data_IF_656453669667
#
_entry.id   IF_656453669667
#
_cell.length_a   1.000
_cell.length_b   1.000
_cell.length_c   1.000
_cell.angle_alpha   90.00
_cell.angle_beta   90.00
_cell.angle_gamma   90.00
#
_symmetry.space_group_name_H-M   'P 1'
#
loop_
_entity.id
_entity.type
_entity.pdbx_description
1 polymer ?
#
# COMPACT_ATOMS: atom_id res chain seq x y z
N UNK A 1 -45.19 -2.83 25.44
CA UNK A 1 -43.97 -2.49 26.13
C UNK A 1 -43.25 -1.91 24.57
N UNK A 2 -42.85 -0.65 24.97
CA UNK A 2 -42.01 0.29 23.74
C UNK A 2 -40.71 -0.51 23.38
N UNK A 3 -40.43 -0.35 22.01
CA UNK A 3 -39.11 -0.89 21.80
C UNK A 3 -38.29 0.18 21.71
N UNK A 4 -37.44 -0.09 22.56
CA UNK A 4 -36.15 0.24 22.86
C UNK A 4 -35.17 0.58 21.54
N UNK A 5 -34.89 1.75 20.87
CA UNK A 5 -33.97 2.02 19.20
C UNK A 5 -32.27 1.66 20.09
N UNK A 6 -31.60 0.93 19.11
CA UNK A 6 -30.29 1.08 19.72
C UNK A 6 -29.66 1.82 19.21
N UNK A 7 -29.12 2.62 20.29
CA UNK A 7 -27.45 3.16 20.54
C UNK A 7 -26.81 4.27 19.48
N UNK A 8 -27.09 5.48 19.53
CA UNK A 8 -25.99 6.36 19.45
C UNK A 8 -24.56 5.93 18.59
N UNK A 9 -24.49 6.20 17.99
CA UNK A 9 -23.06 6.85 17.08
C UNK A 9 -22.13 7.51 18.00
N UNK A 10 -20.90 6.46 18.70
CA UNK A 10 -19.62 7.27 19.75
C UNK A 10 -19.17 8.23 19.30
N UNK A 11 -19.42 9.21 19.95
CA UNK A 11 -18.49 10.34 19.16
C UNK A 11 -17.73 10.26 20.47
N UNK A 12 -16.45 9.85 20.14
CA UNK A 12 -14.93 9.99 21.07
C UNK A 12 -14.10 11.62 20.17
N UNK A 13 -14.11 12.29 20.61
CA UNK A 13 -12.70 13.29 20.27
C UNK A 13 -11.50 12.36 21.10
N UNK A 14 -10.46 12.40 20.62
CA UNK A 14 -9.25 12.66 20.88
C UNK A 14 -8.64 13.84 21.02
N UNK A 15 -8.03 14.26 21.71
CA UNK A 15 -7.26 15.08 22.04
C UNK A 15 -6.10 14.83 21.59
N UNK A 16 -5.91 16.01 20.34
CA UNK A 16 -5.26 16.26 19.45
C UNK A 16 -5.38 16.80 18.00
N UNK A 17 -5.77 18.08 17.79
CA UNK A 17 -5.81 19.11 17.00
C UNK A 17 -6.56 18.22 15.62
N UNK A 18 -7.73 18.59 14.91
CA UNK A 18 -8.59 18.22 13.93
C UNK A 18 -8.42 16.88 13.16
N UNK A 19 -8.94 16.17 13.89
CA UNK A 19 -9.36 14.93 12.71
C UNK A 19 -10.90 13.94 13.41
N UNK A 20 -12.09 14.67 12.68
CA UNK A 20 -13.07 13.81 13.16
C UNK A 20 -12.69 12.76 11.86
N UNK A 21 -12.30 11.86 12.97
CA UNK A 21 -11.93 10.51 12.01
C UNK A 21 -13.26 9.76 12.50
N UNK A 22 -14.44 10.00 11.36
CA UNK A 22 -15.54 8.98 11.49
C UNK A 22 -15.21 7.77 11.17
N UNK A 23 -14.47 6.59 12.35
CA UNK A 23 -14.35 5.18 11.89
C UNK A 23 -15.19 4.25 11.58
N UNK A 24 -15.42 3.66 10.80
CA UNK A 24 -16.24 2.77 10.44
C UNK A 24 -16.64 1.39 11.05
N UNK A 25 -17.45 1.32 11.57
CA UNK A 25 -17.94 -0.35 12.21
C UNK A 25 -18.16 -1.27 11.16
N UNK A 26 -17.82 -1.91 10.97
CA UNK A 26 -18.57 -3.37 10.15
C UNK A 26 -19.43 -3.87 10.84
N UNK A 27 -20.62 -3.62 10.41
CA UNK A 27 -21.85 -3.75 10.72
C UNK A 27 -22.43 -4.41 9.62
N UNK A 28 -23.75 -5.27 9.69
CA UNK A 28 -24.48 -5.48 8.25
C UNK A 28 -25.43 -4.69 7.19
N UNK A 29 -25.37 -3.57 8.41
CA UNK A 29 -26.06 -2.59 8.10
C UNK A 29 -25.14 -1.11 7.65
N UNK A 30 -24.84 -1.19 6.39
CA UNK A 30 -23.63 0.48 6.32
C UNK A 30 -24.53 1.11 5.97
N UNK A 31 -24.67 2.55 6.57
CA UNK A 31 -25.19 3.72 6.29
C UNK A 31 -24.28 4.58 5.11
N UNK A 32 -25.57 4.50 3.63
CA UNK A 32 -24.78 5.25 2.76
C UNK A 32 -25.16 6.87 2.60
N UNK A 33 -25.28 7.68 3.79
CA UNK A 33 -25.17 8.94 4.01
C UNK A 33 -23.71 8.79 4.52
N UNK A 34 -23.28 8.34 5.32
CA UNK A 34 -22.03 8.55 5.78
C UNK A 34 -21.09 7.67 4.80
N UNK A 35 -21.12 6.61 4.04
CA UNK A 35 -20.43 6.34 3.06
C UNK A 35 -20.12 7.40 1.67
N UNK A 36 -21.43 8.20 1.34
CA UNK A 36 -21.15 9.53 0.29
C UNK A 36 -20.76 10.32 1.42
N UNK A 37 -20.89 10.45 2.44
CA UNK A 37 -19.48 12.19 3.12
C UNK A 37 -18.23 11.42 2.95
N UNK A 38 -17.82 10.29 2.96
CA UNK A 38 -16.55 9.80 2.85
C UNK A 38 -16.44 9.85 1.47
N UNK A 39 -16.98 9.40 0.71
CA UNK A 39 -16.61 9.61 -0.60
C UNK A 39 -16.43 10.65 -1.40
N UNK A 40 -17.60 12.06 -0.72
CA UNK A 40 -17.24 13.33 -1.19
C UNK A 40 -15.62 13.97 -0.43
N UNK A 41 -15.31 13.51 0.88
CA UNK A 41 -14.01 13.83 1.48
C UNK A 41 -12.83 13.34 0.47
N UNK A 42 -13.04 11.84 0.23
CA UNK A 42 -11.73 11.68 -1.10
C UNK A 42 -11.94 12.41 -1.93
N UNK A 43 -12.90 12.43 -3.08
CA UNK A 43 -12.68 13.31 -4.06
C UNK A 43 -12.59 15.26 -3.66
N UNK A 44 -12.63 15.14 -2.61
CA UNK A 44 -12.54 16.62 -2.89
C UNK A 44 -10.76 16.87 -2.75
N UNK A 45 -10.38 15.46 -2.23
CA UNK A 45 -8.63 15.45 -1.97
C UNK A 45 -8.06 14.91 -3.11
N UNK A 46 -9.00 14.58 -3.87
CA UNK A 46 -8.09 13.93 -5.20
C UNK A 46 -8.13 15.23 -6.43
N UNK A 47 -9.38 16.00 -6.54
CA UNK A 47 -9.79 17.00 -6.78
C UNK A 47 -8.52 18.51 -6.40
N UNK A 48 -8.18 18.68 -5.07
CA UNK A 48 -7.24 19.45 -5.04
C UNK A 48 -5.88 19.00 -5.19
N UNK A 49 -5.50 17.60 -5.74
CA UNK A 49 -4.58 17.18 -5.98
C UNK A 49 -4.28 17.17 -7.61
N UNK A 50 -5.68 17.71 -8.32
CA UNK A 50 -5.80 17.19 -9.84
C UNK A 50 -5.27 15.97 -10.12
N UNK A 51 -6.00 15.35 -9.43
CA UNK A 51 -6.20 13.48 -9.77
C UNK A 51 -7.51 13.16 -10.20
N UNK A 52 -6.45 12.59 -11.31
CA UNK A 52 -8.71 11.88 -11.90
C UNK A 52 -9.00 10.54 -11.10
N UNK A 53 -10.53 10.51 -11.13
CA UNK A 53 -11.36 9.14 -10.42
C UNK A 53 -12.44 10.01 -9.76
N UNK A 54 -13.34 9.28 -9.87
CA UNK A 54 -14.65 9.67 -8.95
C UNK A 54 -14.62 8.28 -7.66
N UNK A 55 -14.79 8.83 -6.80
CA UNK A 55 -15.70 7.26 -5.39
C UNK A 55 -17.22 7.33 -5.76
N UNK A 56 -18.00 6.77 -5.57
CA UNK A 56 -19.42 6.84 -4.95
C UNK A 56 -19.57 6.00 -3.69
N UNK A 57 -20.92 6.12 -3.01
CA UNK A 57 -21.14 5.60 -1.69
C UNK A 57 -21.10 4.34 -2.04
N UNK A 58 -21.45 3.72 -3.12
CA UNK A 58 -21.54 2.34 -3.62
C UNK A 58 -20.40 1.92 -4.39
N UNK A 59 -19.30 2.45 -4.69
CA UNK A 59 -18.57 1.85 -5.37
C UNK A 59 -17.65 1.54 -3.90
N UNK A 60 -17.86 2.48 -2.58
CA UNK A 60 -17.01 2.08 -1.20
C UNK A 60 -18.06 1.05 -0.77
N UNK A 61 -18.53 1.01 -0.77
CA UNK A 61 -19.58 -0.27 -0.32
C UNK A 61 -19.53 -1.59 -0.71
N UNK A 62 -19.14 -1.77 -2.24
CA UNK A 62 -18.97 -3.15 -2.70
C UNK A 62 -18.08 -3.69 -2.67
N UNK A 63 -16.76 -2.54 -2.22
CA UNK A 63 -15.29 -2.67 -1.73
C UNK A 63 -15.31 -3.37 -0.23
N UNK A 64 -16.29 -2.57 0.74
CA UNK A 64 -16.14 -3.13 2.10
C UNK A 64 -16.76 -4.42 2.20
N UNK A 65 -17.92 -4.86 1.35
CA UNK A 65 -18.40 -6.43 1.13
C UNK A 65 -17.24 -6.99 0.58
N UNK A 66 -16.73 -7.04 -0.65
CA UNK A 66 -15.10 -7.46 -1.40
C UNK A 66 -14.42 -7.92 -0.61
N UNK A 67 -13.93 -7.24 0.55
CA UNK A 67 -12.86 -7.35 1.88
C UNK A 67 -13.42 -8.36 2.50
N UNK A 68 -14.62 -9.32 2.39
CA UNK A 68 -15.19 -10.41 3.82
C UNK A 68 -15.09 -9.69 5.01
N UNK A 69 -15.12 -8.51 5.64
CA UNK A 69 -15.01 -8.16 7.16
C UNK A 69 -13.25 -8.27 7.20
N UNK A 70 -12.45 -8.79 6.46
CA UNK A 70 -11.21 -8.80 6.76
C UNK A 70 -10.12 -7.51 6.42
N UNK A 71 -9.23 -7.51 6.83
CA UNK A 71 -8.18 -6.39 6.57
C UNK A 71 -7.33 -6.73 4.93
N UNK A 72 -7.47 -5.91 4.53
CA UNK A 72 -7.08 -6.50 3.01
C UNK A 72 -5.51 -6.57 3.40
N UNK A 73 -4.90 -5.55 4.13
CA UNK A 73 -2.96 -5.91 4.26
C UNK A 73 -2.78 -7.48 5.05
N UNK A 74 -3.27 -7.46 6.25
CA UNK A 74 -3.19 -8.19 7.38
C UNK A 74 -4.36 -9.49 7.86
N UNK A 75 -5.06 -9.31 7.12
CA UNK A 75 -5.80 -10.48 7.45
C UNK A 75 -6.97 -10.51 8.97
N UNK A 76 -6.36 -9.53 9.27
CA UNK A 76 -7.23 -9.43 10.98
C UNK A 76 -8.72 -9.18 10.22
N UNK A 77 -9.50 -9.70 11.12
CA UNK A 77 -11.11 -9.78 11.50
C UNK A 77 -11.39 -8.18 11.92
N UNK A 78 -12.40 -8.01 11.32
CA UNK A 78 -12.93 -6.39 11.41
C UNK A 78 -14.37 -6.23 12.02
N UNK A 79 -14.89 -7.53 11.58
CA UNK A 79 -16.25 -7.47 12.56
C UNK A 79 -16.44 -6.99 13.72
N UNK A 80 -17.05 -6.29 13.79
CA UNK A 80 -17.75 -5.21 14.65
C UNK A 80 -16.38 -4.43 15.15
N UNK A 81 -15.79 -4.08 14.22
CA UNK A 81 -13.90 -3.50 14.43
C UNK A 81 -14.40 -2.45 13.66
N UNK A 82 -13.92 -1.25 14.41
CA UNK A 82 -13.57 0.09 13.31
C UNK A 82 -12.32 -0.32 11.98
N UNK A 83 -12.47 0.32 11.08
CA UNK A 83 -12.03 0.24 9.85
C UNK A 83 -12.03 1.35 9.05
N UNK A 84 -10.79 1.55 8.07
CA UNK A 84 -10.69 2.82 6.95
C UNK A 84 -10.91 2.32 6.05
N UNK A 85 -11.03 3.12 4.65
CA UNK A 85 -10.69 2.66 3.57
C UNK A 85 -10.07 3.76 3.21
N UNK A 86 -8.58 2.78 2.84
CA UNK A 86 -7.22 3.29 2.48
C UNK A 86 -6.90 3.18 0.78
N UNK A 87 -6.20 4.13 0.45
CA UNK A 87 -5.41 4.22 -1.30
C UNK A 87 -4.42 3.24 -0.99
N UNK A 88 -4.45 2.08 -2.22
CA UNK A 88 -3.36 1.38 -1.80
C UNK A 88 -1.94 2.43 -2.45
N UNK A 89 -2.07 2.74 -3.66
CA UNK A 89 -0.80 3.81 -3.57
C UNK A 89 -1.79 5.25 -3.05
N UNK A 90 -0.97 6.01 -2.26
CA UNK A 90 -1.69 7.26 -1.80
C UNK A 90 -1.55 8.41 -3.16
N UNK A 91 -2.68 9.06 -3.09
CA UNK A 91 -2.72 10.30 -3.93
C UNK A 91 -0.87 11.26 -4.04
N UNK A 92 -0.33 11.09 -3.32
CA UNK A 92 0.45 12.19 -3.14
C UNK A 92 2.29 11.07 -3.91
N UNK A 93 1.68 9.49 -4.31
CA UNK A 93 2.66 9.20 -4.97
C UNK A 93 1.72 8.97 -6.29
N UNK A 94 1.10 9.44 -7.11
CA UNK A 94 0.49 9.10 -8.07
C UNK A 94 -0.60 8.37 -8.10
N UNK A 95 -0.85 8.05 -6.95
CA UNK A 95 -2.40 6.66 -7.05
C UNK A 95 -3.38 7.66 -7.56
N UNK A 96 -4.16 6.56 -8.09
CA UNK A 96 -5.54 7.24 -8.57
C UNK A 96 -6.69 7.64 -7.71
N UNK A 97 -7.66 7.81 -7.86
CA UNK A 97 -8.87 8.06 -7.20
C UNK A 97 -10.08 7.04 -7.43
N UNK A 98 -9.84 5.84 -7.66
CA UNK A 98 -10.23 4.95 -8.29
C UNK A 98 -11.08 3.58 -7.77
N UNK A 99 -12.30 2.94 -7.44
CA UNK A 99 -12.47 2.34 -6.48
C UNK A 99 -11.23 0.96 -6.68
N UNK A 100 -10.49 0.60 -7.30
CA UNK A 100 -9.94 -0.53 -7.78
C UNK A 100 -8.48 -0.13 -6.93
N UNK A 101 -8.04 1.16 -6.36
CA UNK A 101 -6.83 1.82 -5.74
C UNK A 101 -7.55 1.65 -4.52
N UNK A 102 -9.17 1.48 -3.75
CA UNK A 102 -9.44 1.63 -2.18
C UNK A 102 -9.55 -0.12 -1.98
N UNK A 103 -9.03 -0.07 -0.41
CA UNK A 103 -8.95 -1.08 0.41
C UNK A 103 -9.42 -0.49 1.44
N UNK A 104 -9.80 -1.94 2.13
CA UNK A 104 -10.16 -2.03 3.72
C UNK A 104 -9.09 -2.21 4.80
N UNK A 105 -8.51 -1.17 5.71
CA UNK A 105 -7.53 -1.17 6.25
C UNK A 105 -8.20 -1.46 7.84
N UNK A 106 -7.48 -2.19 8.85
CA UNK A 106 -7.21 -2.01 9.95
C UNK A 106 -6.63 -0.55 10.39
N UNK A 107 -7.18 0.04 11.33
CA UNK A 107 -6.25 1.17 11.80
C UNK A 107 -4.83 0.99 12.02
N UNK A 108 -4.29 -0.15 12.82
CA UNK A 108 -3.26 -0.20 13.07
C UNK A 108 -2.45 -0.16 11.66
N UNK A 109 -2.65 -0.90 10.23
CA UNK A 109 -2.36 -1.30 8.89
C UNK A 109 -2.54 0.65 8.27
N UNK A 110 -3.59 1.21 8.55
CA UNK A 110 -3.24 2.33 7.74
C UNK A 110 -2.33 3.02 8.60
N UNK A 111 -2.52 3.58 10.10
CA UNK A 111 -0.97 4.19 10.65
C UNK A 111 0.51 3.97 9.94
N UNK A 112 0.70 2.83 9.62
CA UNK A 112 1.71 2.24 9.61
C UNK A 112 1.98 2.40 8.29
N UNK A 113 1.08 2.24 7.62
CA UNK A 113 1.58 2.18 6.00
C UNK A 113 1.56 4.42 5.62
N UNK A 114 0.76 5.25 6.54
CA UNK A 114 1.02 6.16 6.19
C UNK A 114 1.43 6.74 4.53
N UNK A 115 2.22 7.64 4.33
CA UNK A 115 2.87 8.00 3.25
C UNK A 115 3.52 7.32 2.46
N UNK A 116 3.93 5.85 3.16
CA UNK A 116 5.20 4.59 2.71
C UNK A 116 4.75 4.28 0.70
N UNK A 117 5.92 4.01 0.48
CA UNK A 117 5.97 3.08 -0.66
C UNK A 117 5.12 1.76 -0.66
N UNK A 118 4.40 1.82 -1.50
CA UNK A 118 3.29 0.63 -1.31
C UNK A 118 3.96 -0.90 -1.34
N UNK A 119 4.77 -1.17 -2.39
CA UNK A 119 5.88 -2.39 -2.06
C UNK A 119 6.83 -2.43 -0.91
N UNK A 120 7.25 -1.23 0.03
CA UNK A 120 8.01 -1.43 0.81
C UNK A 120 6.88 -1.93 1.87
N UNK A 121 5.82 -1.09 2.18
CA UNK A 121 4.98 -1.87 3.33
C UNK A 121 4.24 -2.83 2.97
N UNK A 122 4.57 -3.67 1.64
CA UNK A 122 4.03 -4.75 1.20
C UNK A 122 4.76 -5.94 1.95
N UNK A 123 6.12 -5.46 1.56
CA UNK A 123 7.37 -6.62 2.19
C UNK A 123 7.10 -6.66 3.58
N UNK A 124 7.39 -5.68 4.21
CA UNK A 124 7.10 -5.08 5.65
C UNK A 124 5.80 -5.98 6.38
N UNK A 125 4.62 -5.79 5.83
CA UNK A 125 3.76 -6.71 6.29
C UNK A 125 3.74 -8.06 5.71
N UNK A 126 4.35 -8.58 5.30
CA UNK A 126 4.02 -10.21 4.87
C UNK A 126 5.65 -10.56 5.68
N UNK A 127 6.46 -9.73 5.86
CA UNK A 127 7.74 -10.72 6.65
C UNK A 127 7.26 -10.25 8.01
N UNK A 128 6.36 -9.33 8.84
CA UNK A 128 6.02 -9.16 9.99
C UNK A 128 4.67 -10.27 9.96
N UNK A 129 3.63 -10.54 9.31
CA UNK A 129 2.55 -11.79 9.35
C UNK A 129 3.09 -12.75 9.20
N UNK A 130 3.80 -12.67 8.58
CA UNK A 130 3.69 -14.15 7.50
C UNK A 130 2.21 -14.76 6.57
N UNK A 131 2.08 -13.61 6.41
CA UNK A 131 0.75 -13.52 5.55
C UNK A 131 0.78 -13.04 4.10
N UNK A 132 0.64 -14.26 2.98
CA UNK A 132 0.52 -13.41 1.85
C UNK A 132 -1.07 -12.98 1.42
N UNK A 133 -1.30 -11.97 1.69
CA UNK A 133 -2.72 -11.82 1.14
C UNK A 133 -2.56 -11.52 -0.31
N UNK A 134 -4.49 -11.78 -0.78
CA UNK A 134 -4.80 -11.13 -2.59
C UNK A 134 -3.88 -9.67 -2.52
N UNK A 135 -4.20 -8.78 -1.83
CA UNK A 135 -3.54 -7.38 -1.94
C UNK A 135 -2.06 -7.56 -1.80
N UNK A 136 -1.72 -8.07 -1.23
CA UNK A 136 -0.17 -8.14 -1.28
C UNK A 136 0.42 -9.03 -2.40
N UNK A 137 -0.09 -9.76 -3.07
CA UNK A 137 0.38 -10.42 -3.89
C UNK A 137 0.41 -9.80 -5.39
N UNK A 138 -0.80 -9.08 -5.11
CA UNK A 138 -1.18 -8.23 -6.23
C UNK A 138 -0.35 -7.14 -6.49
N UNK A 139 0.30 -6.29 -5.29
CA UNK A 139 1.50 -5.48 -5.42
C UNK A 139 2.70 -5.78 -5.68
N UNK A 140 2.73 -6.66 -5.05
CA UNK A 140 4.46 -7.20 -5.98
C UNK A 140 4.56 -7.83 -7.07
N UNK A 141 3.36 -8.23 -7.32
CA UNK A 141 3.63 -8.55 -8.87
C UNK A 141 3.07 -7.74 -9.85
N UNK A 142 2.49 -6.56 -9.57
CA UNK A 142 2.13 -5.02 -10.39
C UNK A 142 3.58 -4.47 -10.81
N UNK A 143 4.72 -4.37 -9.24
CA UNK A 143 5.52 -3.67 -9.67
C UNK A 143 6.70 -4.32 -9.72
N UNK A 144 6.68 -5.64 -10.40
CA UNK A 144 8.03 -6.67 -10.88
C UNK A 144 9.30 -7.38 -9.95
N UNK A 145 8.18 -7.09 -8.62
CA UNK A 145 9.49 -7.53 -7.11
C UNK A 145 9.02 -8.72 -7.66
N UNK A 146 9.71 -9.46 -8.37
CA UNK A 146 10.35 -10.86 -8.33
C UNK A 146 11.55 -10.73 -7.25
N UNK A 147 10.71 -11.29 -6.01
CA UNK A 147 11.72 -11.29 -4.77
C UNK A 147 13.29 -11.90 -5.01
N UNK A 148 14.07 -10.57 -5.24
CA UNK A 148 15.21 -10.91 -5.10
C UNK A 148 15.93 -10.93 -4.20
N UNK A 149 15.85 -12.14 -3.55
CA UNK A 149 16.88 -12.64 -2.66
C UNK A 149 18.32 -11.71 -2.45
N UNK A 150 17.90 -10.77 -1.48
CA UNK A 150 19.20 -10.11 -1.36
C UNK A 150 20.15 -11.46 -0.96
N UNK A 151 20.91 -11.77 -1.87
CA UNK A 151 22.36 -12.62 -1.25
C UNK A 151 22.74 -12.02 -0.66
N UNK A 152 23.39 -13.01 0.53
CA UNK A 152 24.35 -12.20 1.66
C UNK A 152 25.29 -11.88 1.14
N UNK A 153 25.19 -10.57 1.74
CA UNK A 153 26.81 -10.33 1.44
C UNK A 153 27.74 -10.63 2.00
N UNK A 154 27.64 -11.83 2.96
CA UNK A 154 28.23 -12.52 3.73
C UNK A 154 28.15 -14.09 3.02
N UNK A 155 28.16 -14.49 2.12
CA UNK A 155 27.94 -15.54 1.42
C UNK A 155 29.34 -16.48 1.48
N UNK A 156 29.40 -17.32 2.29
CA UNK A 156 30.81 -18.35 1.93
C UNK A 156 30.95 -19.15 0.82
N UNK A 157 31.86 -18.32 0.32
CA UNK A 157 32.13 -18.26 -1.33
C UNK A 157 32.53 -20.13 -1.23
N UNK A 158 31.52 -20.89 -1.25
CA UNK A 158 31.71 -22.38 -1.70
C UNK A 158 30.73 -23.32 -2.41
N UNK A 159 29.96 -22.94 -3.78
CA UNK A 159 29.29 -23.80 -4.54
C UNK A 159 30.07 -23.42 -6.02
N UNK A 160 30.69 -24.05 -6.57
CA UNK A 160 31.24 -23.76 -7.87
C UNK A 160 29.56 -24.47 -9.11
N UNK A 161 29.95 -23.68 -10.58
CA UNK A 161 29.20 -24.55 -11.47
C UNK A 161 28.08 -24.60 -11.75
N UNK A 162 27.07 -23.27 -12.35
CA UNK A 162 26.41 -23.87 -13.60
C UNK A 162 25.63 -22.49 -13.84
N UNK A 163 26.61 -22.05 -15.26
CA UNK A 163 25.48 -21.15 -15.94
C UNK A 163 25.82 -19.74 -16.53
N UNK A 164 26.47 -19.00 -16.44
CA UNK A 164 26.76 -17.86 -17.48
C UNK A 164 27.83 -18.20 -18.50
N UNK A 165 27.41 -17.79 -19.59
CA UNK A 165 28.67 -17.75 -20.88
C UNK A 165 28.84 -15.89 -20.21
N UNK A 166 29.99 -15.55 -19.58
CA UNK A 166 30.99 -14.38 -19.76
C UNK A 166 30.34 -14.25 -20.92
N UNK A 167 30.19 -13.23 -21.81
CA UNK A 167 30.38 -12.33 -23.21
C UNK A 167 32.01 -12.49 -23.31
N UNK A 168 32.60 -13.32 -24.31
CA UNK A 168 33.57 -13.91 -24.62
C UNK A 168 34.03 -12.38 -25.24
N UNK A 169 35.13 -12.33 -24.81
CA UNK A 169 36.21 -11.36 -25.57
C UNK A 169 36.44 -11.37 -27.23
N UNK A 170 35.50 -10.93 -28.11
CA UNK A 170 36.98 -11.15 -29.63
C UNK A 170 37.71 -9.86 -29.59
N UNK A 171 38.99 -10.51 -29.69
CA UNK A 171 39.72 -8.90 -29.96
C UNK A 171 39.57 -8.59 -31.13
N UNK A 172 39.67 -7.31 -31.27
CA UNK A 172 40.30 -6.51 -32.25
C UNK A 172 40.97 -5.15 -31.52
N UNK A 173 42.01 -5.20 -32.14
CA UNK A 173 43.19 -3.80 -31.77
C UNK A 173 43.11 -2.76 -30.26
N UNK A 174 43.91 -2.74 -29.93
CA UNK A 174 44.86 -1.61 -29.87
C UNK A 174 44.59 -0.32 -29.94
N UNK A 175 44.20 0.73 -28.61
CA UNK A 175 44.39 1.90 -28.48
C UNK A 175 44.48 2.64 -26.98
N UNK A 176 45.65 1.66 -26.39
CA UNK A 176 45.79 2.35 -25.12
C UNK A 176 46.24 3.92 -25.23
N UNK A 177 45.89 4.81 -24.80
CA UNK A 177 46.49 6.20 -24.75
C UNK A 177 47.46 6.80 -24.08
N UNK A 178 48.34 6.85 -23.97
CA UNK A 178 50.04 7.03 -23.23
C UNK A 178 49.44 7.62 -21.10
N UNK A 179 50.27 6.95 -20.46
CA UNK A 179 49.74 7.47 -19.19
C UNK A 179 50.50 8.68 -18.41
N UNK A 180 49.71 9.59 -19.12
CA UNK A 180 50.10 11.04 -18.17
C UNK A 180 48.95 12.15 -18.23
N UNK A 181 47.70 12.04 -18.40
CA UNK A 181 46.82 12.69 -18.23
C UNK A 181 45.95 12.16 -16.60
N UNK A 182 46.49 13.03 -15.79
CA UNK A 182 45.82 13.10 -14.21
C UNK A 182 44.33 13.57 -14.49
N UNK A 183 43.55 12.78 -14.16
CA UNK A 183 41.95 13.42 -14.62
C UNK A 183 41.80 14.92 -12.80
N UNK A 184 41.65 16.11 -13.65
CA UNK A 184 41.51 17.40 -12.84
C UNK A 184 40.35 17.11 -11.98
N UNK A 185 40.41 16.52 -10.83
CA UNK A 185 38.99 16.75 -10.05
C UNK A 185 40.43 17.88 -8.90
N UNK A 186 39.70 19.14 -9.10
CA UNK A 186 39.48 19.91 -7.51
C UNK A 186 39.10 19.70 -6.64
N UNK A 187 39.55 19.43 -5.26
CA UNK A 187 39.02 18.99 -4.03
C UNK A 187 37.88 20.56 -3.63
#
# INVERSE_FOLDING_TARGET
MPYEAPGYIGRFAYADGWRIIDLMKYDDELDMVQLARYASSMNSRARKLRILGTLTATSLRDRIFESSGKCEWCHTNLLRKEFELDHIENLANGGSNTASNIVVSCPDCNRRKSARNVVSFALETLARTGIETPLIKRVLARHDVRGGVQLSLFGDDEAETAGRPLFTASDTENDDPPPDEVPPYRW
#
